data_IF_597800408564
#
_entry.id   IF_597800408564
#
_cell.length_a   1.000
_cell.length_b   1.000
_cell.length_c   1.000
_cell.angle_alpha   90.00
_cell.angle_beta   90.00
_cell.angle_gamma   90.00
#
_symmetry.space_group_name_H-M   'P 1'
#
loop_
_entity.id
_entity.type
_entity.pdbx_description
1 polymer ?
#
# COMPACT_ATOMS: atom_id res chain seq x y z
N UNK A 1 24.05 3.98 17.67
CA UNK A 1 24.02 5.48 17.32
C UNK A 1 22.20 5.31 16.99
N UNK A 2 21.37 5.46 17.78
CA UNK A 2 19.97 5.55 17.79
C UNK A 2 19.68 6.03 16.48
N UNK A 3 19.38 5.61 15.31
CA UNK A 3 18.50 5.93 14.46
C UNK A 3 17.41 5.89 14.12
N UNK A 4 16.79 6.54 15.09
CA UNK A 4 15.08 7.11 15.39
C UNK A 4 14.44 6.57 13.82
N UNK A 5 13.77 4.76 14.01
CA UNK A 5 13.17 4.23 12.66
C UNK A 5 12.55 5.49 11.80
N UNK A 6 13.57 6.30 10.58
CA UNK A 6 12.89 7.16 9.99
C UNK A 6 11.75 6.58 9.45
N UNK A 7 10.38 6.84 9.03
CA UNK A 7 9.60 6.11 8.42
C UNK A 7 9.53 6.62 6.97
N UNK A 8 10.47 5.99 6.53
CA UNK A 8 10.77 6.04 5.02
C UNK A 8 9.84 5.57 4.14
N UNK A 9 9.02 6.12 2.98
CA UNK A 9 7.95 5.81 2.26
C UNK A 9 8.73 4.73 1.43
N UNK A 10 8.15 3.60 0.76
CA UNK A 10 9.09 3.07 -0.05
C UNK A 10 8.35 3.85 -1.42
N UNK A 11 8.91 4.03 -2.24
CA UNK A 11 8.73 5.05 -3.56
C UNK A 11 9.21 6.40 -3.12
N UNK A 12 9.38 7.32 -4.56
CA UNK A 12 9.53 8.73 -4.43
C UNK A 12 9.05 9.91 -3.42
N UNK A 13 7.68 9.58 -3.28
CA UNK A 13 6.75 9.92 -3.05
C UNK A 13 5.27 10.02 -1.81
N UNK A 14 5.03 10.64 -0.77
CA UNK A 14 3.57 9.98 -0.15
C UNK A 14 2.94 10.55 -0.98
N UNK A 15 1.67 9.51 -1.32
CA UNK A 15 0.89 9.91 -2.50
C UNK A 15 -0.60 10.17 -1.30
N UNK A 16 -1.08 11.35 -1.02
CA UNK A 16 -2.27 11.38 -0.39
C UNK A 16 -3.61 11.70 -1.73
N UNK A 17 -4.94 11.37 -1.26
CA UNK A 17 -5.67 10.77 -1.57
C UNK A 17 -6.39 12.36 -0.67
N UNK A 18 -7.24 13.40 -1.23
CA UNK A 18 -7.66 14.22 -0.34
C UNK A 18 -8.77 14.02 -0.30
N UNK A 19 -9.76 14.80 0.58
CA UNK A 19 -11.31 14.30 0.84
C UNK A 19 -12.40 13.83 -0.14
N UNK A 20 -11.69 14.22 -1.97
CA UNK A 20 -12.25 12.97 -2.70
C UNK A 20 -12.21 11.72 -2.35
N UNK A 21 -11.55 10.92 -2.02
CA UNK A 21 -11.44 9.82 -1.42
C UNK A 21 -12.37 9.23 -0.40
N UNK A 22 -12.98 9.98 0.19
CA UNK A 22 -13.70 10.05 1.37
C UNK A 22 -15.54 10.39 0.76
N UNK A 23 -15.70 11.24 -0.17
CA UNK A 23 -16.99 11.54 -0.85
C UNK A 23 -17.21 10.31 -1.67
N UNK A 24 -16.42 9.20 -1.52
CA UNK A 24 -17.04 7.89 -2.51
C UNK A 24 -18.03 7.39 -1.22
N UNK A 25 -19.46 7.62 -2.04
CA UNK A 25 -20.72 6.58 -1.35
C UNK A 25 -20.71 6.18 -0.53
N UNK A 26 -20.05 4.89 -1.15
CA UNK A 26 -19.62 3.59 -0.99
C UNK A 26 -18.56 3.23 1.01
N UNK A 27 -17.91 4.04 0.61
CA UNK A 27 -17.01 4.43 2.01
C UNK A 27 -18.02 5.15 3.31
N UNK A 28 -18.93 5.82 2.81
CA UNK A 28 -20.16 6.42 3.81
C UNK A 28 -21.28 5.69 4.19
N UNK A 29 -21.85 4.53 3.05
CA UNK A 29 -21.98 3.49 3.92
C UNK A 29 -21.23 2.38 4.60
N UNK A 30 -20.02 1.81 4.11
CA UNK A 30 -19.17 1.29 5.08
C UNK A 30 -18.92 2.18 6.47
N UNK A 31 -19.04 3.04 6.29
CA UNK A 31 -18.88 4.18 7.95
C UNK A 31 -20.18 3.67 8.75
N UNK A 32 -21.06 4.34 7.81
CA UNK A 32 -22.34 3.73 8.90
C UNK A 32 -22.86 2.57 8.86
N UNK A 33 -22.51 1.12 8.16
CA UNK A 33 -22.00 0.24 8.71
C UNK A 33 -21.43 -0.31 9.84
N UNK A 34 -19.97 0.00 10.07
CA UNK A 34 -19.44 -0.12 11.02
C UNK A 34 -19.67 0.72 12.10
N UNK A 35 -20.69 1.71 11.97
CA UNK A 35 -20.88 2.83 13.08
C UNK A 35 -21.87 2.22 13.95
N UNK A 36 -23.03 1.24 13.10
CA UNK A 36 -24.24 0.42 13.91
C UNK A 36 -23.50 -0.78 14.19
N UNK A 37 -22.81 -1.26 13.66
CA UNK A 37 -21.71 -2.43 15.00
C UNK A 37 -21.21 -2.15 15.60
N UNK A 38 -20.96 -0.95 16.20
CA UNK A 38 -20.37 -0.41 17.16
C UNK A 38 -18.79 -0.34 17.28
N UNK A 39 -18.35 -0.42 16.23
CA UNK A 39 -16.68 0.15 15.76
C UNK A 39 -16.34 0.89 15.72
N UNK A 40 -15.49 1.72 16.84
CA UNK A 40 -15.03 3.00 16.81
C UNK A 40 -13.66 2.41 16.30
N UNK A 41 -13.52 3.39 15.14
CA UNK A 41 -12.60 3.08 13.88
C UNK A 41 -11.02 3.59 14.58
N UNK A 42 -10.38 2.99 14.43
CA UNK A 42 -8.89 3.16 14.49
C UNK A 42 -8.56 4.34 13.58
N UNK A 43 -8.63 5.85 13.81
CA UNK A 43 -8.35 6.99 13.55
C UNK A 43 -6.45 7.36 13.19
N UNK A 44 -5.78 6.77 13.91
CA UNK A 44 -4.35 6.41 14.28
C UNK A 44 -3.41 6.42 13.38
N UNK A 45 -3.15 7.25 12.50
CA UNK A 45 -2.74 7.42 11.02
C UNK A 45 -3.27 8.36 10.06
N UNK A 46 -2.16 8.22 9.04
CA UNK A 46 -2.82 9.30 7.74
C UNK A 46 -3.86 8.36 6.53
N UNK A 47 -5.13 8.70 6.97
CA UNK A 47 -6.00 7.34 6.17
C UNK A 47 -6.12 8.06 5.22
N UNK A 48 -5.48 9.04 4.67
CA UNK A 48 -5.40 9.91 3.31
C UNK A 48 -4.34 9.21 2.25
N UNK A 49 -3.71 8.52 2.86
CA UNK A 49 -2.37 8.35 2.50
C UNK A 49 -3.08 6.53 1.24
N UNK A 50 -2.43 6.69 0.31
CA UNK A 50 -2.61 5.36 -0.46
C UNK A 50 -1.62 4.43 -0.72
N UNK A 51 -2.19 3.43 -0.90
CA UNK A 51 -1.13 2.54 -0.31
C UNK A 51 -0.65 2.14 -1.69
N UNK A 52 -0.11 0.73 -2.09
CA UNK A 52 0.66 0.16 -3.42
C UNK A 52 1.69 -1.06 -2.78
N UNK A 53 1.42 -1.97 -3.96
CA UNK A 53 2.22 -3.04 -3.72
C UNK A 53 3.68 -3.49 -4.63
N UNK A 54 4.60 -3.51 -3.92
CA UNK A 54 5.92 -3.64 -4.25
C UNK A 54 6.22 -4.92 -4.71
N UNK A 55 7.08 -5.63 -5.11
CA UNK A 55 8.12 -6.62 -5.63
C UNK A 55 9.26 -6.33 -5.47
N UNK A 56 10.04 -6.94 -4.23
CA UNK A 56 11.22 -6.09 -4.31
C UNK A 56 12.40 -7.74 -4.27
N UNK A 57 13.62 -7.40 -5.49
CA UNK A 57 14.11 -8.59 -5.51
C UNK A 57 15.44 -8.60 -4.90
N UNK A 58 16.16 -10.15 -4.40
CA UNK A 58 17.05 -9.80 -3.56
C UNK A 58 18.17 -9.49 -3.89
N UNK A 59 19.56 -9.33 -2.87
CA UNK A 59 20.63 -8.18 -2.92
C UNK A 59 20.36 -7.17 -4.02
N UNK A 60 21.07 -6.99 -4.92
CA UNK A 60 20.74 -6.09 -6.05
C UNK A 60 20.27 -6.31 -7.04
N UNK A 61 19.26 -6.93 -7.08
CA UNK A 61 17.75 -7.15 -8.05
C UNK A 61 17.33 -6.04 -8.17
N UNK A 62 16.70 -4.95 -7.02
CA UNK A 62 16.00 -3.67 -7.00
C UNK A 62 14.46 -4.09 -6.98
N UNK A 63 13.39 -3.75 -7.26
CA UNK A 63 12.44 -3.08 -7.25
C UNK A 63 11.80 -3.95 -9.07
N UNK A 64 11.12 -4.94 -8.68
CA UNK A 64 10.76 -5.66 -10.30
C UNK A 64 9.51 -5.34 -10.25
N UNK A 65 8.21 -5.13 -9.48
CA UNK A 65 7.34 -4.71 -10.01
C UNK A 65 6.65 -3.41 -8.97
N UNK A 66 6.09 -2.41 -9.40
CA UNK A 66 5.37 -1.37 -8.35
C UNK A 66 4.32 -1.50 -8.71
N UNK A 67 3.33 -1.25 -8.09
CA UNK A 67 1.37 -1.08 -8.40
C UNK A 67 1.44 0.06 -6.84
N UNK A 68 1.69 1.10 -7.80
CA UNK A 68 0.64 2.82 -7.25
C UNK A 68 -0.66 2.34 -7.45
N UNK A 69 -1.64 2.41 -5.91
CA UNK A 69 -2.57 2.42 -5.49
C UNK A 69 -3.08 3.97 -6.51
N UNK A 70 -3.96 3.80 -7.43
CA UNK A 70 -4.70 5.33 -7.63
C UNK A 70 -5.48 5.53 -7.14
N UNK A 71 -6.12 5.06 -6.63
CA UNK A 71 -7.77 5.09 -5.84
C UNK A 71 -7.94 4.37 -4.96
N UNK A 72 -8.72 5.02 -3.42
CA UNK A 72 -9.11 3.99 -2.87
C UNK A 72 -9.42 2.72 -2.96
N UNK A 73 -9.05 1.54 -2.99
CA UNK A 73 -9.50 0.21 -3.58
C UNK A 73 -9.08 -0.19 -5.00
N UNK A 74 -8.36 0.57 -5.81
CA UNK A 74 -7.53 0.30 -6.90
C UNK A 74 -6.58 -0.94 -6.05
N UNK A 75 -7.21 -2.07 -7.12
CA UNK A 75 -6.63 -3.43 -7.62
C UNK A 75 -5.59 -4.09 -7.83
N UNK A 76 -4.31 -4.16 -7.42
CA UNK A 76 -3.21 -4.40 -7.75
C UNK A 76 -3.38 -5.56 -8.76
N UNK A 77 -2.81 -6.16 -10.18
CA UNK A 77 -2.60 -7.00 -10.92
C UNK A 77 -2.14 -8.16 -10.20
N UNK A 78 -3.00 -9.66 -9.61
CA UNK A 78 -2.28 -9.95 -8.74
C UNK A 78 -1.38 -11.09 -9.87
N UNK A 79 -2.20 -11.24 -11.42
CA UNK A 79 -0.74 -12.29 -12.15
C UNK A 79 0.41 -11.58 -12.16
N UNK A 80 0.71 -10.10 -12.38
CA UNK A 80 1.45 -9.16 -12.76
C UNK A 80 2.72 -9.06 -11.65
N UNK A 81 2.17 -9.62 -10.26
CA UNK A 81 2.64 -9.56 -8.71
C UNK A 81 2.73 -11.32 -8.80
N UNK A 82 2.64 -11.79 -9.41
CA UNK A 82 2.52 -13.46 -9.41
C UNK A 82 4.08 -13.85 -9.95
N UNK A 83 4.23 -12.89 -11.55
CA UNK A 83 5.23 -13.07 -12.22
C UNK A 83 6.43 -12.49 -12.07
N UNK A 84 6.54 -11.37 -11.54
CA UNK A 84 7.36 -10.47 -11.07
C UNK A 84 8.26 -11.05 -9.65
N UNK A 85 7.02 -12.14 -8.91
CA UNK A 85 7.47 -12.78 -7.35
C UNK A 85 8.80 -13.60 -8.14
N UNK A 86 7.84 -14.67 -9.15
CA UNK A 86 8.91 -15.68 -9.79
C UNK A 86 10.24 -15.05 -10.46
N UNK A 87 10.40 -14.28 -10.97
CA UNK A 87 12.01 -13.57 -11.21
C UNK A 87 12.40 -13.12 -9.97
N UNK A 88 11.86 -13.13 -8.74
CA UNK A 88 13.36 -13.28 -7.60
C UNK A 88 14.06 -14.49 -7.92
N UNK A 89 15.61 -14.11 -7.79
CA UNK A 89 16.61 -15.39 -8.57
C UNK A 89 16.58 -15.18 -6.47
N UNK A 90 17.38 -16.39 -5.94
CA UNK A 90 17.82 -16.55 -4.90
C UNK A 90 19.64 -16.03 -4.84
N UNK A 91 19.43 -14.91 -4.19
CA UNK A 91 21.16 -14.37 -3.80
C UNK A 91 21.91 -15.49 -3.00
N UNK A 92 22.22 -16.35 -3.69
CA UNK A 92 23.03 -17.44 -2.76
C UNK A 92 23.63 -18.75 -3.85
N UNK A 93 23.28 -18.59 -5.09
CA UNK A 93 24.19 -20.08 -5.66
C UNK A 93 25.22 -19.62 -6.70
N UNK A 94 26.48 -18.83 -5.80
CA UNK A 94 28.10 -19.10 -6.26
C UNK A 94 28.75 -19.46 -4.95
#
# INVERSE_FOLDING_TARGET
FPDVLQKRFYGPQKRKMMFLGLIRLGVWQNFRRAWKAGFEGNLEGEGLILGGVFVIGSGNQGILLEHREKEFGDKANLTAILEAAKKIKQSGSH
#
